data_IF_122038570527
#
_entry.id   IF_122038570527
#
_cell.length_a   1.000
_cell.length_b   1.000
_cell.length_c   1.000
_cell.angle_alpha   90.00
_cell.angle_beta   90.00
_cell.angle_gamma   90.00
#
_symmetry.space_group_name_H-M   'P 1'
#
loop_
_entity.id
_entity.type
_entity.pdbx_description
1 polymer ?
#
# COMPACT_ATOMS: atom_id res chain seq x y z
N UNK A 1 41.66 30.69 -20.78
CA UNK A 1 39.74 30.40 -20.27
C UNK A 1 40.15 28.93 -19.30
N UNK A 2 39.29 29.16 -18.34
CA UNK A 2 39.89 27.96 -17.03
C UNK A 2 38.09 26.90 -17.20
N UNK A 3 38.62 25.94 -16.87
CA UNK A 3 37.37 24.69 -17.28
C UNK A 3 36.90 24.24 -15.73
N UNK A 4 35.59 24.52 -15.45
CA UNK A 4 35.02 23.95 -14.40
C UNK A 4 35.58 22.55 -13.61
N UNK A 5 36.02 21.59 -14.66
CA UNK A 5 36.82 20.78 -14.55
C UNK A 5 38.17 20.59 -15.57
N UNK A 6 39.48 20.74 -15.25
CA UNK A 6 40.09 20.40 -16.15
C UNK A 6 40.46 19.27 -16.73
N UNK A 7 40.11 17.97 -16.09
CA UNK A 7 39.88 16.62 -16.67
C UNK A 7 38.72 16.34 -16.72
N UNK A 8 37.51 17.18 -18.00
CA UNK A 8 36.47 16.74 -18.21
C UNK A 8 36.14 16.11 -18.95
N UNK A 9 37.36 15.16 -20.14
CA UNK A 9 36.64 13.99 -20.61
C UNK A 9 37.74 12.93 -19.76
N UNK A 10 38.08 12.89 -18.74
CA UNK A 10 38.28 11.77 -18.20
C UNK A 10 37.42 11.53 -16.99
N UNK A 11 36.56 10.35 -17.10
CA UNK A 11 35.72 9.73 -15.60
C UNK A 11 36.56 10.22 -14.11
N UNK A 12 36.23 11.02 -13.25
CA UNK A 12 36.66 10.88 -12.11
C UNK A 12 35.91 10.90 -10.88
N UNK A 13 36.29 11.05 -9.77
CA UNK A 13 35.63 11.02 -8.09
C UNK A 13 34.71 12.16 -8.52
N UNK A 14 33.26 12.08 -8.03
CA UNK A 14 32.40 12.93 -7.94
C UNK A 14 32.74 13.80 -6.27
N UNK A 15 33.39 15.23 -6.43
CA UNK A 15 33.73 16.30 -4.81
C UNK A 15 32.78 16.19 -4.19
N UNK A 16 31.61 17.27 -5.23
CA UNK A 16 30.37 17.74 -4.51
C UNK A 16 29.12 17.66 -5.43
N UNK A 17 28.46 17.60 -4.41
CA UNK A 17 26.60 16.93 -5.26
C UNK A 17 26.14 18.48 -5.15
N UNK A 18 25.25 19.37 -6.00
CA UNK A 18 24.93 20.81 -5.95
C UNK A 18 23.17 20.02 -6.48
N UNK A 19 22.55 20.91 -5.39
CA UNK A 19 21.11 20.92 -5.71
C UNK A 19 20.48 21.63 -6.93
N UNK A 20 19.66 21.36 -7.48
CA UNK A 20 18.80 21.78 -8.48
C UNK A 20 18.18 23.75 -8.35
N UNK A 21 17.94 23.82 -6.99
CA UNK A 21 17.82 24.62 -6.45
C UNK A 21 18.84 26.19 -6.56
N UNK A 22 20.15 25.62 -6.78
CA UNK A 22 21.49 26.86 -7.15
C UNK A 22 21.52 26.66 -8.46
N UNK A 23 20.72 26.05 -9.55
CA UNK A 23 21.50 25.54 -10.34
C UNK A 23 22.04 26.60 -11.56
N UNK A 24 20.61 27.39 -11.96
CA UNK A 24 20.64 28.95 -12.20
C UNK A 24 21.64 30.09 -11.64
N UNK A 25 21.96 29.88 -10.41
CA UNK A 25 22.65 31.01 -9.62
C UNK A 25 24.08 30.80 -9.73
N UNK A 26 24.51 29.45 -9.96
CA UNK A 26 25.88 29.21 -10.61
C UNK A 26 25.76 29.26 -11.86
N UNK A 27 25.49 29.86 -12.94
CA UNK A 27 25.20 29.72 -14.37
C UNK A 27 25.72 31.30 -14.12
N UNK A 28 27.15 31.74 -15.19
CA UNK A 28 27.23 33.31 -15.67
C UNK A 28 26.31 33.69 -16.98
N UNK A 29 26.29 34.83 -17.75
CA UNK A 29 25.83 35.09 -19.14
C UNK A 29 26.42 34.52 -20.10
N UNK A 30 27.90 34.72 -19.97
CA UNK A 30 28.96 34.31 -21.14
C UNK A 30 28.97 32.84 -21.31
N UNK A 31 28.46 33.02 -22.57
CA UNK A 31 28.59 31.43 -23.42
C UNK A 31 29.53 31.34 -25.03
N UNK A 32 30.11 30.53 -25.28
CA UNK A 32 31.54 30.43 -26.40
C UNK A 32 31.11 29.53 -26.83
N UNK A 33 30.45 29.46 -28.29
CA UNK A 33 30.11 27.97 -29.19
C UNK A 33 31.36 27.65 -30.17
N UNK A 34 31.66 27.07 -29.78
CA UNK A 34 32.95 26.19 -30.52
C UNK A 34 32.80 25.79 -31.91
N UNK A 35 33.66 26.14 -32.74
CA UNK A 35 32.99 25.91 -34.00
C UNK A 35 33.42 24.81 -34.70
N UNK A 36 32.72 25.14 -35.92
CA UNK A 36 32.79 23.38 -36.32
C UNK A 36 32.07 22.55 -35.05
N UNK A 37 31.33 22.23 -34.11
CA UNK A 37 30.62 21.47 -32.92
C UNK A 37 29.74 22.05 -32.65
N UNK A 38 28.78 21.14 -31.98
CA UNK A 38 27.45 21.49 -31.38
C UNK A 38 27.79 22.03 -29.68
N UNK A 39 29.43 22.09 -29.58
CA UNK A 39 29.82 21.66 -28.02
C UNK A 39 29.60 23.41 -27.69
N UNK A 40 29.24 24.05 -26.60
CA UNK A 40 29.28 25.14 -26.10
C UNK A 40 29.72 24.87 -24.52
N UNK A 41 30.91 26.32 -24.23
CA UNK A 41 31.13 26.35 -23.25
C UNK A 41 30.30 27.58 -22.17
N UNK A 42 29.96 27.30 -21.10
CA UNK A 42 28.93 28.06 -20.50
C UNK A 42 29.72 28.60 -18.72
N UNK A 43 30.32 29.83 -19.12
CA UNK A 43 30.64 30.29 -17.97
C UNK A 43 30.09 30.07 -16.06
N UNK A 44 30.29 29.81 -15.76
CA UNK A 44 30.06 29.23 -14.30
C UNK A 44 30.96 29.90 -13.20
N UNK A 45 30.44 29.65 -11.78
CA UNK A 45 31.14 30.47 -10.78
C UNK A 45 32.28 29.81 -10.44
N UNK A 46 32.42 28.14 -11.37
CA UNK A 46 33.45 27.16 -10.75
C UNK A 46 34.36 27.75 -12.35
N UNK A 47 33.97 28.23 -13.05
CA UNK A 47 34.67 28.17 -14.51
C UNK A 47 33.80 27.66 -15.56
N UNK A 48 34.32 27.29 -17.15
CA UNK A 48 33.36 27.12 -18.26
C UNK A 48 33.27 25.70 -18.03
N UNK A 49 31.78 25.40 -18.28
CA UNK A 49 31.46 24.13 -18.37
C UNK A 49 31.27 23.81 -19.32
N UNK A 50 31.95 22.61 -20.13
CA UNK A 50 31.26 21.82 -21.86
C UNK A 50 29.83 21.12 -21.49
N UNK A 51 29.08 21.59 -22.18
CA UNK A 51 27.66 20.76 -22.76
C UNK A 51 27.98 20.91 -24.38
N UNK A 52 26.51 20.14 -24.57
CA UNK A 52 26.35 19.97 -26.09
C UNK A 52 26.58 18.81 -26.63
N UNK A 53 25.75 18.30 -27.61
CA UNK A 53 25.46 17.43 -28.34
C UNK A 53 27.29 16.80 -29.11
N UNK A 54 27.88 15.61 -28.86
CA UNK A 54 28.41 15.59 -29.59
C UNK A 54 28.03 14.21 -31.16
N UNK A 55 28.26 14.40 -32.29
CA UNK A 55 27.78 13.68 -33.30
C UNK A 55 28.65 12.26 -32.80
N UNK A 56 27.96 11.42 -32.21
CA UNK A 56 28.44 9.94 -32.01
C UNK A 56 27.99 9.23 -33.02
N UNK A 57 28.89 9.05 -34.22
CA UNK A 57 28.83 8.27 -35.22
C UNK A 57 28.62 6.22 -34.18
N UNK A 58 27.41 5.59 -34.63
CA UNK A 58 26.79 4.62 -34.06
C UNK A 58 27.14 4.00 -32.89
N UNK A 59 26.42 5.02 -31.63
CA UNK A 59 26.46 4.19 -30.34
C UNK A 59 25.01 4.45 -29.93
N UNK A 60 24.34 3.25 -29.84
CA UNK A 60 23.27 2.56 -29.26
C UNK A 60 23.17 3.08 -27.67
N UNK A 61 23.92 3.32 -27.08
CA UNK A 61 24.09 3.16 -25.78
C UNK A 61 23.99 4.41 -24.56
N UNK A 62 22.96 4.09 -24.55
CA UNK A 62 22.36 5.83 -23.27
C UNK A 62 23.26 5.19 -22.17
N UNK A 63 24.17 5.99 -21.79
CA UNK A 63 25.21 6.03 -20.56
C UNK A 63 24.35 7.28 -19.48
N UNK A 64 23.68 6.20 -17.98
CA UNK A 64 23.11 6.87 -17.42
C UNK A 64 23.77 6.60 -15.94
N UNK A 65 24.52 7.81 -15.07
CA UNK A 65 25.58 7.91 -14.64
C UNK A 65 24.15 7.21 -13.04
N UNK A 66 24.53 6.30 -12.57
CA UNK A 66 23.63 6.51 -11.30
C UNK A 66 25.01 6.68 -10.41
N UNK A 67 24.89 7.28 -9.41
CA UNK A 67 25.59 7.61 -8.45
C UNK A 67 25.52 6.39 -7.11
N UNK A 68 26.45 5.12 -7.58
CA UNK A 68 26.43 4.48 -6.47
C UNK A 68 27.32 5.08 -5.00
N UNK A 69 26.81 5.43 -4.42
CA UNK A 69 27.32 6.16 -2.71
C UNK A 69 27.01 4.67 -1.88
N UNK A 70 27.83 3.94 -1.43
CA UNK A 70 28.26 2.82 -0.97
C UNK A 70 27.90 3.55 0.55
N UNK A 71 28.03 4.64 1.04
CA UNK A 71 27.84 5.01 2.68
C UNK A 71 26.66 5.60 2.61
N UNK A 72 25.64 5.72 1.30
CA UNK A 72 24.00 6.35 1.42
C UNK A 72 23.86 4.71 1.75
N UNK A 73 24.16 3.72 1.17
CA UNK A 73 23.69 2.43 0.65
C UNK A 73 23.68 1.99 2.51
N UNK A 74 25.04 1.57 3.48
CA UNK A 74 25.12 1.38 4.48
C UNK A 74 24.21 2.37 5.17
N UNK A 75 23.82 3.36 5.15
CA UNK A 75 22.72 4.48 6.00
C UNK A 75 21.71 3.80 5.82
N UNK A 76 21.18 3.60 4.62
CA UNK A 76 19.77 3.21 3.97
C UNK A 76 19.65 1.80 5.16
N UNK A 77 20.94 0.95 5.19
CA UNK A 77 21.01 -0.41 5.67
C UNK A 77 20.46 -0.08 7.15
N UNK A 78 21.65 0.46 7.54
CA UNK A 78 21.46 0.88 8.99
C UNK A 78 20.20 1.66 9.47
N UNK A 79 19.86 2.23 8.78
CA UNK A 79 18.08 3.27 9.08
C UNK A 79 16.88 1.82 9.39
N UNK A 80 16.98 0.82 8.18
CA UNK A 80 16.15 -0.35 8.14
C UNK A 80 16.52 -1.43 9.71
N UNK A 81 17.52 -1.23 9.33
CA UNK A 81 18.14 -2.35 10.90
C UNK A 81 17.46 -1.47 12.04
N UNK A 82 17.77 -0.65 12.28
CA UNK A 82 17.23 0.48 13.28
C UNK A 82 15.51 0.66 13.42
N UNK A 83 14.81 0.88 12.16
CA UNK A 83 13.44 0.40 12.75
C UNK A 83 12.85 -1.24 12.64
N UNK A 84 13.79 -1.92 12.48
CA UNK A 84 13.42 -3.50 13.27
C UNK A 84 13.66 -3.60 14.13
N UNK A 85 12.68 -3.71 15.16
CA UNK A 85 12.36 -3.63 16.41
C UNK A 85 13.06 -5.40 16.26
N UNK A 86 14.18 -5.69 16.66
CA UNK A 86 14.25 -7.44 17.19
C UNK A 86 13.48 -8.13 18.52
N UNK A 87 12.31 -8.01 18.10
CA UNK A 87 11.33 -8.57 19.26
C UNK A 87 11.92 -9.80 19.42
N UNK A 88 12.96 -10.81 20.91
CA UNK A 88 12.98 -11.41 20.47
C UNK A 88 12.05 -12.67 19.85
N UNK A 89 12.18 -13.81 19.23
CA UNK A 89 10.99 -14.26 18.22
C UNK A 89 10.49 -15.08 19.63
N UNK A 90 9.40 -14.64 20.39
CA UNK A 90 8.98 -16.06 21.33
C UNK A 90 8.37 -16.62 20.17
N UNK A 91 8.86 -18.04 20.13
CA UNK A 91 8.12 -18.89 19.45
C UNK A 91 6.89 -19.27 20.60
N UNK A 92 5.47 -18.72 20.56
CA UNK A 92 4.85 -18.76 21.49
C UNK A 92 4.05 -20.06 20.38
N UNK A 93 3.38 -21.14 20.70
CA UNK A 93 2.82 -22.48 20.21
C UNK A 93 1.48 -21.18 18.94
N UNK A 94 1.28 -20.10 19.13
CA UNK A 94 0.41 -20.11 18.44
C UNK A 94 0.91 -18.77 17.19
N UNK A 95 2.06 -18.47 17.02
CA UNK A 95 2.85 -17.83 16.45
C UNK A 95 3.38 -18.77 14.90
N UNK A 96 3.63 -19.86 15.53
CA UNK A 96 4.55 -20.60 14.85
C UNK A 96 3.40 -21.59 13.85
N UNK A 97 2.01 -21.79 14.30
CA UNK A 97 0.82 -21.95 13.37
C UNK A 97 0.56 -21.29 12.88
N UNK A 98 0.23 -19.78 12.95
CA UNK A 98 0.21 -18.22 12.09
C UNK A 98 1.34 -18.54 10.85
N UNK A 99 2.46 -18.69 11.18
CA UNK A 99 3.71 -18.63 9.97
C UNK A 99 3.91 -20.05 8.99
N UNK A 100 3.25 -20.67 10.02
CA UNK A 100 3.39 -21.89 8.79
C UNK A 100 2.18 -22.31 8.48
N UNK A 101 0.57 -21.82 8.13
CA UNK A 101 -0.45 -21.26 7.92
C UNK A 101 -0.20 -20.31 7.12
N UNK A 102 0.52 -19.51 7.39
CA UNK A 102 0.49 -18.51 6.09
C UNK A 102 1.63 -18.87 4.98
N UNK A 103 2.12 -19.72 5.10
CA UNK A 103 3.38 -20.51 4.54
C UNK A 103 2.84 -21.17 3.34
N UNK A 104 1.88 -22.10 3.83
CA UNK A 104 0.98 -23.35 3.27
C UNK A 104 -0.22 -22.41 2.01
N UNK A 105 -0.79 -21.49 3.53
CA UNK A 105 -2.06 -20.70 2.07
C UNK A 105 -1.57 -19.47 1.46
N UNK A 106 -0.25 -18.85 1.48
CA UNK A 106 -0.25 -17.78 0.91
C UNK A 106 0.16 -18.37 -0.48
N UNK A 107 -0.38 -17.36 -1.62
CA UNK A 107 -0.19 -17.71 -2.78
C UNK A 107 -0.73 -16.15 -3.44
N UNK A 108 0.13 -16.05 -4.68
CA UNK A 108 0.28 -14.96 -6.00
C UNK A 108 -0.64 -15.06 -6.94
N UNK A 109 -1.93 -14.59 -7.39
CA UNK A 109 -2.30 -14.18 -8.37
C UNK A 109 -1.78 -13.70 -9.07
N UNK A 110 -2.20 -13.28 -11.01
CA UNK A 110 -1.72 -12.37 -11.55
C UNK A 110 -1.13 -11.06 -11.01
N UNK A 111 -2.29 -10.34 -10.00
CA UNK A 111 -2.13 -8.93 -9.65
C UNK A 111 -2.37 -8.74 -8.15
N UNK A 112 -2.23 -9.83 -7.49
CA UNK A 112 -2.70 -9.82 -5.89
C UNK A 112 -1.71 -11.37 -5.06
N UNK A 113 -1.04 -10.67 -3.84
CA UNK A 113 -1.04 -11.57 -3.30
C UNK A 113 -2.68 -12.43 -2.26
N UNK A 114 -2.38 -13.01 -1.95
CA UNK A 114 -3.82 -13.90 -1.39
C UNK A 114 -3.27 -14.58 0.15
N UNK A 115 -3.68 -14.44 1.43
CA UNK A 115 -3.36 -15.45 1.98
C UNK A 115 -5.17 -15.48 3.16
N UNK A 116 -4.84 -16.98 3.91
CA UNK A 116 -5.61 -17.28 4.27
C UNK A 116 -5.74 -16.54 5.73
N UNK A 117 -6.82 -16.48 6.20
CA UNK A 117 -6.75 -16.07 8.07
C UNK A 117 -6.74 -16.89 8.80
N UNK A 118 -5.77 -16.95 9.41
CA UNK A 118 -6.08 -18.37 10.55
C UNK A 118 -7.00 -18.55 11.77
N UNK A 119 -7.62 -19.60 11.87
CA UNK A 119 -8.32 -19.84 12.87
C UNK A 119 -7.55 -20.25 13.99
N UNK A 120 -7.96 -19.41 15.43
CA UNK A 120 -7.47 -19.98 16.90
C UNK A 120 -7.97 -21.63 17.01
N UNK A 121 -9.26 -21.90 16.57
CA UNK A 121 -9.62 -23.20 17.07
C UNK A 121 -10.46 -23.60 15.92
N UNK A 122 -10.70 -25.15 15.69
CA UNK A 122 -11.31 -25.88 14.67
C UNK A 122 -13.15 -25.05 14.74
N UNK A 123 -13.67 -24.77 13.87
CA UNK A 123 -15.11 -23.79 13.70
C UNK A 123 -16.22 -24.68 14.34
N UNK A 124 -15.64 -26.36 14.54
CA UNK A 124 -16.62 -27.22 14.95
C UNK A 124 -17.15 -26.85 16.46
N UNK A 125 -16.15 -25.98 16.95
CA UNK A 125 -16.26 -25.67 18.37
C UNK A 125 -17.43 -24.31 18.74
N UNK A 126 -17.85 -23.40 17.55
CA UNK A 126 -18.66 -22.91 17.54
C UNK A 126 -19.92 -23.46 18.12
N UNK A 127 -20.68 -22.47 18.69
CA UNK A 127 -22.59 -22.97 19.07
C UNK A 127 -23.09 -22.82 18.38
N UNK A 128 -24.58 -22.74 18.91
CA UNK A 128 -25.50 -21.87 17.85
C UNK A 128 -25.16 -20.56 18.59
N UNK A 129 -25.46 -19.82 17.17
CA UNK A 129 -25.65 -18.11 17.00
C UNK A 129 -27.00 -17.42 16.38
N UNK A 130 -27.49 -18.71 15.92
CA UNK A 130 -29.01 -18.28 15.12
C UNK A 130 -30.03 -17.80 16.27
N UNK A 131 -30.42 -17.79 16.86
CA UNK A 131 -31.37 -17.17 18.27
C UNK A 131 -30.88 -15.96 18.17
N UNK A 132 -29.73 -15.63 18.29
CA UNK A 132 -29.33 -14.53 19.09
C UNK A 132 -28.97 -13.45 17.69
N UNK A 133 -28.66 -14.04 16.25
CA UNK A 133 -29.01 -13.25 15.41
C UNK A 133 -30.32 -13.09 14.99
N UNK A 134 -31.51 -14.01 15.09
CA UNK A 134 -32.91 -13.86 14.54
C UNK A 134 -33.02 -12.35 15.75
N UNK A 135 -33.08 -12.69 17.28
CA UNK A 135 -33.54 -11.56 18.04
C UNK A 135 -33.13 -10.07 17.45
N UNK A 136 -31.77 -10.26 16.78
CA UNK A 136 -30.88 -9.44 16.81
C UNK A 136 -31.45 -8.30 15.76
N UNK A 137 -31.69 -9.10 14.19
CA UNK A 137 -32.45 -9.21 13.06
C UNK A 137 -34.06 -8.18 13.49
N UNK A 138 -35.23 -9.34 14.25
CA UNK A 138 -36.29 -8.50 14.50
C UNK A 138 -36.12 -6.91 15.10
N UNK A 139 -35.10 -6.88 16.22
CA UNK A 139 -34.63 -5.21 16.48
C UNK A 139 -34.37 -4.32 15.27
N UNK A 140 -33.61 -4.76 14.33
CA UNK A 140 -33.22 -4.42 13.06
C UNK A 140 -34.24 -3.77 12.36
N UNK A 141 -35.39 -4.45 12.17
CA UNK A 141 -36.79 -4.69 11.09
C UNK A 141 -37.19 -3.80 12.02
N UNK A 142 -37.74 -3.40 13.36
CA UNK A 142 -38.29 -2.40 14.10
C UNK A 142 -37.96 -1.00 13.47
N UNK A 143 -36.83 -1.23 14.02
CA UNK A 143 -36.25 0.23 13.46
C UNK A 143 -36.18 0.49 12.02
N UNK A 144 -35.82 -0.01 11.04
CA UNK A 144 -36.69 0.15 9.36
C UNK A 144 -37.69 0.54 9.02
N UNK A 145 -39.03 -0.33 10.09
CA UNK A 145 -40.18 0.24 9.82
C UNK A 145 -40.13 1.30 10.39
N UNK A 146 -39.58 1.75 11.23
CA UNK A 146 -40.32 3.15 11.58
C UNK A 146 -39.53 4.58 10.67
N UNK A 147 -38.01 4.13 10.20
CA UNK A 147 -37.05 5.17 9.66
C UNK A 147 -36.68 4.54 8.74
N UNK A 148 -38.42 5.42 7.61
CA UNK A 148 -37.96 5.46 6.10
C UNK A 148 -36.78 5.82 5.06
N UNK A 149 -36.02 6.54 5.73
CA UNK A 149 -34.68 6.89 5.17
C UNK A 149 -33.82 5.93 5.45
N UNK A 150 -33.75 5.87 6.77
CA UNK A 150 -32.69 4.47 7.31
C UNK A 150 -32.79 3.13 6.36
N UNK A 151 -33.99 2.98 6.36
CA UNK A 151 -34.28 1.74 5.35
C UNK A 151 -33.77 2.09 3.84
N UNK A 152 -34.27 3.15 3.46
CA UNK A 152 -33.41 3.06 2.07
C UNK A 152 -32.41 3.16 2.00
N UNK A 153 -31.28 3.72 2.92
CA UNK A 153 -29.95 3.50 2.63
C UNK A 153 -29.72 1.86 3.12
N UNK A 154 -30.13 1.42 3.69
CA UNK A 154 -29.60 0.07 3.80
C UNK A 154 -29.88 -0.87 2.61
N UNK A 155 -31.07 -0.60 2.03
CA UNK A 155 -31.44 -1.32 1.06
C UNK A 155 -30.29 -1.39 -0.12
N UNK A 156 -30.18 0.25 -0.33
CA UNK A 156 -28.96 0.62 -1.12
C UNK A 156 -27.57 -0.30 -0.87
N UNK A 157 -27.35 -0.19 0.54
CA UNK A 157 -25.66 -0.73 0.88
C UNK A 157 -26.11 -2.44 0.63
N UNK A 158 -27.01 -2.98 1.07
CA UNK A 158 -27.53 -4.40 0.13
C UNK A 158 -27.01 -4.71 -0.85
N UNK A 159 -27.83 -3.85 -1.82
CA UNK A 159 -27.81 -4.61 -3.21
C UNK A 159 -26.55 -4.29 -3.68
N UNK A 160 -26.17 -3.00 -3.56
CA UNK A 160 -24.41 -3.01 -3.67
C UNK A 160 -23.14 -3.94 -3.36
N UNK A 161 -23.71 -4.39 -1.95
CA UNK A 161 -22.79 -5.54 -1.43
C UNK A 161 -23.16 -6.72 -2.58
N UNK A 162 -24.20 -7.03 -2.62
CA UNK A 162 -24.38 -8.26 -3.11
C UNK A 162 -23.84 -7.90 -4.87
N UNK A 163 -24.08 -6.80 -5.85
CA UNK A 163 -23.81 -6.39 -6.93
C UNK A 163 -21.89 -6.64 -6.50
N UNK A 164 -21.52 -6.51 -6.11
CA UNK A 164 -19.79 -6.46 -5.99
C UNK A 164 -19.33 -7.65 -5.39
N UNK A 165 -20.46 -8.75 -5.25
CA UNK A 165 -20.23 -10.08 -4.65
C UNK A 165 -19.56 -10.71 -3.57
N UNK A 166 -19.84 -9.78 -2.84
CA UNK A 166 -19.80 -9.77 -1.08
C UNK A 166 -20.48 -10.85 -0.36
N UNK A 167 -21.94 -10.52 -1.11
CA UNK A 167 -22.71 -12.07 -0.37
C UNK A 167 -23.88 -12.05 -1.31
N UNK A 168 -24.46 -13.27 -1.35
CA UNK A 168 -25.02 -13.72 -2.25
C UNK A 168 -26.53 -14.37 -1.19
N UNK A 169 -27.56 -14.22 -2.07
CA UNK A 169 -28.88 -14.61 -1.28
C UNK A 169 -28.48 -16.53 -1.26
N UNK A 170 -29.30 -16.86 0.12
CA UNK A 170 -29.48 -18.44 0.59
C UNK A 170 -30.64 -18.90 0.18
N UNK A 171 -30.60 -19.59 -0.69
CA UNK A 171 -31.95 -20.07 -1.48
C UNK A 171 -32.27 -21.67 -1.34
N UNK A 172 -31.27 -22.30 -0.19
CA UNK A 172 -31.57 -24.13 -0.17
C UNK A 172 -30.81 -23.64 1.25
N UNK A 173 -32.03 -24.73 2.12
CA UNK A 173 -31.71 -24.64 3.81
C UNK A 173 -31.08 -25.82 4.20
N UNK A 174 -29.94 -26.39 3.26
CA UNK A 174 -29.18 -27.43 3.87
C UNK A 174 -28.11 -26.53 4.48
N UNK A 175 -28.57 -26.26 5.93
CA UNK A 175 -27.66 -25.92 6.59
C UNK A 175 -26.26 -26.71 6.88
N UNK A 176 -24.83 -25.88 6.57
CA UNK A 176 -23.69 -26.49 6.34
C UNK A 176 -23.64 -27.38 8.03
N UNK A 177 -22.70 -28.30 7.78
CA UNK A 177 -22.11 -28.86 9.72
C UNK A 177 -21.99 -27.83 10.52
N UNK A 178 -21.00 -27.08 9.89
CA UNK A 178 -20.84 -25.84 10.50
C UNK A 178 -21.12 -24.67 9.92
N UNK A 179 -22.00 -24.21 10.78
CA UNK A 179 -22.99 -22.47 9.91
C UNK A 179 -22.74 -21.71 10.82
N UNK A 180 -22.28 -20.57 10.94
CA UNK A 180 -22.32 -19.30 12.20
C UNK A 180 -22.99 -17.74 11.11
N UNK A 181 -24.00 -17.62 12.25
CA UNK A 181 -24.85 -16.27 11.77
C UNK A 181 -24.28 -15.10 12.63
N UNK A 182 -23.63 -14.49 11.97
CA UNK A 182 -23.17 -13.26 12.39
C UNK A 182 -24.47 -12.01 12.18
N UNK A 183 -24.08 -11.12 13.32
CA UNK A 183 -25.96 -10.20 13.44
C UNK A 183 -24.90 -8.96 12.89
N UNK A 184 -25.76 -8.13 12.10
CA UNK A 184 -25.23 -6.68 11.58
C UNK A 184 -26.45 -5.53 11.86
N UNK A 185 -25.94 -4.48 11.69
CA UNK A 185 -26.94 -3.33 12.29
C UNK A 185 -25.83 -2.02 11.30
N UNK A 186 -26.45 -0.95 11.00
CA UNK A 186 -25.93 -0.01 10.02
C UNK A 186 -25.56 1.00 11.02
N UNK A 187 -24.73 2.10 10.58
CA UNK A 187 -23.55 2.96 11.08
C UNK A 187 -24.22 4.57 10.24
N UNK A 188 -24.78 5.04 10.91
CA UNK A 188 -25.48 6.35 10.51
C UNK A 188 -25.44 7.55 10.87
N UNK A 189 -24.49 8.44 10.63
CA UNK A 189 -24.33 9.90 11.23
C UNK A 189 -24.99 11.16 10.11
N UNK A 190 -26.23 11.61 10.80
CA UNK A 190 -26.83 12.81 9.12
C UNK A 190 -26.61 13.95 9.34
N UNK A 191 -25.33 14.50 10.86
CA UNK A 191 -24.89 15.46 10.71
C UNK A 191 -23.44 15.26 9.91
N UNK A 192 -22.92 14.19 9.65
CA UNK A 192 -22.22 14.35 8.52
C UNK A 192 -22.28 14.30 7.61
N UNK A 193 -22.14 15.77 6.35
CA UNK A 193 -22.70 15.58 5.40
C UNK A 193 -22.25 14.43 4.08
N UNK A 194 -21.33 14.03 4.25
CA UNK A 194 -20.77 13.04 3.31
C UNK A 194 -20.38 11.50 3.59
N UNK A 195 -20.85 11.13 5.22
CA UNK A 195 -20.53 9.42 4.91
C UNK A 195 -22.04 8.74 4.95
N UNK A 196 -22.37 8.16 3.84
CA UNK A 196 -22.81 6.73 3.14
C UNK A 196 -23.25 5.85 4.62
N UNK A 197 -24.50 5.00 4.51
CA UNK A 197 -24.73 4.14 5.75
C UNK A 197 -23.61 2.66 5.57
N UNK A 198 -23.13 2.80 6.76
CA UNK A 198 -21.98 1.65 6.64
C UNK A 198 -22.97 0.17 7.48
N UNK A 199 -22.88 -0.92 6.70
CA UNK A 199 -22.93 -2.22 7.77
C UNK A 199 -21.95 -2.92 8.09
N UNK A 200 -22.40 -2.71 9.31
CA UNK A 200 -20.85 -3.97 10.08
C UNK A 200 -21.61 -5.15 10.96
N UNK A 201 -21.15 -5.94 10.50
CA UNK A 201 -21.03 -7.25 10.87
C UNK A 201 -20.16 -7.47 12.27
N UNK A 202 -21.03 -8.19 13.34
CA UNK A 202 -20.69 -8.39 14.77
C UNK A 202 -20.17 -9.80 14.97
N UNK A 203 -19.26 -10.43 14.32
CA UNK A 203 -18.79 -11.77 14.42
C UNK A 203 -18.19 -11.63 15.76
N UNK A 204 -17.98 -11.02 16.55
CA UNK A 204 -17.61 -11.22 18.06
C UNK A 204 -18.46 -11.35 18.85
N UNK A 205 -19.55 -11.46 18.40
CA UNK A 205 -21.12 -12.12 19.66
C UNK A 205 -20.80 -13.67 19.85
N UNK A 206 -20.90 -13.62 21.12
CA UNK A 206 -20.64 -15.21 21.46
C UNK A 206 -21.51 -16.10 21.44
N UNK A 207 -21.31 -17.19 20.96
CA UNK A 207 -22.44 -18.46 20.43
C UNK A 207 -23.33 -19.04 21.67
N UNK A 208 -24.06 -19.90 22.01
CA UNK A 208 -24.74 -20.06 23.40
C UNK A 208 -23.57 -20.71 24.07
N UNK A 209 -22.76 -21.06 23.37
CA UNK A 209 -21.35 -22.40 24.32
C UNK A 209 -20.44 -20.99 24.47
N UNK A 210 -20.65 -19.51 24.38
CA UNK A 210 -19.60 -18.82 24.82
C UNK A 210 -18.47 -18.66 23.91
N UNK A 211 -18.15 -19.29 23.07
CA UNK A 211 -16.97 -18.90 21.88
C UNK A 211 -17.39 -18.07 20.55
N UNK A 212 -16.75 -17.22 20.31
CA UNK A 212 -16.77 -16.89 19.13
C UNK A 212 -15.49 -16.66 18.31
#
# INVERSE_FOLDING_TARGET
MELADSNFNVPGKTDLLLGANIFYELLKLERIKIKDSQLLLVNSVFGYIVTGNLHSINETKVHCGLIRDEDLNKTLEKFWKVKEVEEPIVKNKERLICEEHYANTHFRTKDKYVASMPLKKEPSCLGNSKDIALKRLESLWNRLARDEKYLNLYREFLRDYERLGHMKEVTNETELEITYYATHHGIYHPEKSTTKLRVVCNCSSLTDNGIS
#
